data_IF_103792305351
#
_entry.id   IF_103792305351
#
_cell.length_a   1.000
_cell.length_b   1.000
_cell.length_c   1.000
_cell.angle_alpha   90.00
_cell.angle_beta   90.00
_cell.angle_gamma   90.00
#
_symmetry.space_group_name_H-M   'P 1'
#
loop_
_entity.id
_entity.type
_entity.pdbx_description
1 polymer ?
#
# COMPACT_ATOMS: atom_id res chain seq x y z
N UNK A 1 18.54 26.81 -14.58
CA UNK A 1 17.83 25.18 -14.18
C UNK A 1 16.98 25.28 -12.49
N UNK A 2 15.96 26.17 -12.40
CA UNK A 2 15.72 26.19 -11.11
C UNK A 2 15.25 24.69 -10.63
N UNK A 3 15.95 24.28 -9.21
CA UNK A 3 15.75 22.93 -8.17
C UNK A 3 14.28 23.26 -7.91
N UNK A 4 13.75 22.36 -8.15
CA UNK A 4 12.35 22.48 -7.41
C UNK A 4 12.88 21.81 -5.78
N UNK A 5 12.77 22.30 -4.92
CA UNK A 5 12.09 22.43 -3.55
C UNK A 5 11.54 20.45 -3.34
N UNK A 6 12.21 19.45 -3.13
CA UNK A 6 11.94 18.21 -2.91
C UNK A 6 11.82 18.54 -0.85
N UNK A 7 10.69 18.48 -0.58
CA UNK A 7 10.05 18.57 1.07
C UNK A 7 10.77 16.89 1.36
N UNK A 8 11.58 16.55 1.66
CA UNK A 8 12.35 15.46 2.19
C UNK A 8 12.48 15.72 3.59
N UNK A 9 10.61 15.81 4.06
CA UNK A 9 10.62 16.03 5.68
C UNK A 9 10.48 14.45 6.26
N UNK A 10 11.73 13.79 6.55
CA UNK A 10 11.89 12.47 7.67
C UNK A 10 10.40 12.25 8.26
N UNK A 11 9.71 11.37 8.37
CA UNK A 11 8.37 11.14 8.85
C UNK A 11 9.07 11.35 10.26
N UNK A 12 8.15 12.04 10.73
CA UNK A 12 8.32 11.92 12.43
C UNK A 12 7.90 10.48 13.14
N UNK A 13 8.58 10.29 14.32
CA UNK A 13 8.11 8.92 14.38
C UNK A 13 6.55 8.20 14.16
N UNK A 14 5.98 9.20 15.02
CA UNK A 14 3.77 9.03 14.60
C UNK A 14 3.50 9.05 13.21
N UNK A 15 3.76 10.28 11.74
CA UNK A 15 3.66 9.47 10.97
C UNK A 15 4.68 7.93 10.15
N UNK A 16 5.11 7.63 10.81
CA UNK A 16 6.02 6.12 10.02
C UNK A 16 4.73 5.10 11.25
N UNK A 17 4.84 4.89 12.23
CA UNK A 17 3.92 4.37 12.81
C UNK A 17 2.20 4.32 12.12
N UNK A 18 1.60 5.65 11.53
CA UNK A 18 0.62 5.53 11.14
C UNK A 18 0.54 4.86 9.57
N UNK A 19 1.73 5.34 9.09
CA UNK A 19 1.72 4.62 7.86
C UNK A 19 2.03 2.89 8.05
N UNK A 20 2.78 2.25 9.08
CA UNK A 20 2.44 1.01 9.49
C UNK A 20 1.61 0.54 9.98
N UNK A 21 0.67 1.26 10.19
CA UNK A 21 -0.72 0.64 11.42
C UNK A 21 -1.66 0.42 9.64
N UNK A 22 -1.59 1.24 8.79
CA UNK A 22 -2.53 1.16 7.06
C UNK A 22 -1.84 0.03 6.80
N UNK A 23 -0.36 -0.28 6.65
CA UNK A 23 -0.19 -1.16 5.65
C UNK A 23 -0.08 -3.25 6.21
N UNK A 24 -0.31 -3.36 7.45
CA UNK A 24 -0.67 -4.30 8.47
C UNK A 24 -2.12 -4.03 8.25
N UNK A 25 -3.35 -3.25 8.42
CA UNK A 25 -4.65 -3.18 7.96
C UNK A 25 -4.89 -3.99 6.45
N UNK A 26 -3.57 -3.51 5.76
CA UNK A 26 -3.63 -3.86 4.26
C UNK A 26 -3.24 -5.39 4.05
N UNK A 27 -2.77 -5.72 5.04
CA UNK A 27 -1.97 -7.32 5.07
C UNK A 27 -3.20 -7.95 5.70
N UNK A 28 -4.58 -7.45 6.40
CA UNK A 28 -5.04 -8.25 6.91
C UNK A 28 -6.27 -8.67 6.15
N UNK A 29 -6.37 -7.54 5.34
CA UNK A 29 -7.70 -7.54 3.95
C UNK A 29 -7.05 -8.73 2.93
N UNK A 30 -5.60 -8.94 2.79
CA UNK A 30 -5.28 -9.48 1.95
C UNK A 30 -5.52 -11.04 2.58
N UNK A 31 -4.53 -11.12 3.96
CA UNK A 31 -4.95 -12.20 3.93
C UNK A 31 -6.12 -12.92 3.85
N UNK A 32 -7.10 -12.03 4.43
CA UNK A 32 -8.98 -12.90 4.46
C UNK A 32 -9.41 -13.03 2.69
N UNK A 33 -8.54 -12.25 2.20
CA UNK A 33 -8.69 -13.03 0.48
C UNK A 33 -8.19 -14.20 0.52
N UNK A 34 -6.56 -14.01 0.83
CA UNK A 34 -6.23 -15.69 0.91
C UNK A 34 -6.81 -16.78 1.05
N UNK A 35 -7.74 -16.68 1.88
CA UNK A 35 -8.12 -17.28 2.98
C UNK A 35 -9.14 -18.09 1.91
N UNK A 36 -10.32 -17.06 1.19
CA UNK A 36 -10.54 -17.51 -0.04
C UNK A 36 -10.26 -18.05 -1.22
N UNK A 37 -8.95 -18.51 -1.42
CA UNK A 37 -8.48 -18.93 -2.94
C UNK A 37 -7.62 -20.80 -2.56
N UNK A 38 -8.34 -20.85 -3.19
CA UNK A 38 -6.91 -22.15 -3.49
C UNK A 38 -5.82 -22.77 -3.14
N UNK A 39 -5.13 -23.58 -2.40
CA UNK A 39 -3.91 -23.74 -1.81
C UNK A 39 -3.16 -23.18 -2.58
N UNK A 40 -2.04 -22.47 -3.06
CA UNK A 40 -0.96 -22.14 -4.09
C UNK A 40 -0.37 -20.74 -3.84
N UNK A 41 0.85 -19.83 -4.80
CA UNK A 41 1.08 -19.07 -4.94
C UNK A 41 -0.27 -18.03 -5.33
N UNK A 42 0.06 -16.95 -4.72
CA UNK A 42 -1.25 -15.99 -5.39
C UNK A 42 -0.61 -14.70 -4.67
N UNK A 43 -1.26 -13.71 -5.79
CA UNK A 43 -0.78 -11.96 -5.30
C UNK A 43 -1.80 -11.10 -5.54
N UNK A 44 -1.69 -9.99 -4.58
CA UNK A 44 -3.13 -9.36 -4.71
C UNK A 44 -2.23 -7.84 -4.36
N UNK A 45 -3.10 -7.08 -5.15
CA UNK A 45 -2.99 -5.27 -4.87
C UNK A 45 -4.16 -5.09 -3.70
N UNK A 46 -3.83 -4.18 -2.42
CA UNK A 46 -4.71 -3.67 -1.97
C UNK A 46 -4.52 -2.21 -1.94
N UNK A 47 -5.89 -1.80 -2.60
CA UNK A 47 -5.73 0.04 -3.12
C UNK A 47 -6.30 0.94 -1.47
N UNK A 48 -6.10 1.40 -0.95
CA UNK A 48 -6.80 2.59 0.01
C UNK A 48 -7.23 3.56 -1.09
N UNK A 49 -8.27 3.99 -0.87
CA UNK A 49 -9.38 5.20 -1.86
C UNK A 49 -10.60 5.86 -0.77
N UNK A 50 -10.08 7.05 -1.13
CA UNK A 50 -11.30 7.91 -0.37
C UNK A 50 -12.19 8.51 -1.77
N UNK A 51 -13.35 8.30 -0.99
CA UNK A 51 -14.66 8.87 -2.04
C UNK A 51 -14.54 11.02 -1.63
N UNK A 52 -14.44 11.56 -2.30
CA UNK A 52 -14.54 13.16 -2.36
C UNK A 52 -15.73 13.75 -3.12
N UNK A 53 -16.43 14.80 -3.23
CA UNK A 53 -17.10 15.47 -3.71
C UNK A 53 -16.22 15.47 -5.52
N UNK A 54 -15.63 15.39 -5.85
CA UNK A 54 -14.79 15.46 -6.99
C UNK A 54 -14.22 13.82 -7.38
N UNK A 55 -15.38 12.66 -6.89
CA UNK A 55 -14.31 11.74 -7.04
C UNK A 55 -13.63 11.04 -6.26
N UNK A 56 -13.13 9.56 -6.51
CA UNK A 56 -12.39 8.64 -6.17
C UNK A 56 -10.98 9.30 -5.83
N UNK A 57 -10.08 9.21 -4.63
CA UNK A 57 -9.23 9.51 -4.85
C UNK A 57 -8.24 7.96 -4.60
N UNK A 58 -7.10 7.86 -4.79
CA UNK A 58 -6.45 6.42 -4.24
C UNK A 58 -5.07 7.19 -3.38
N UNK A 59 -5.01 7.09 -2.20
CA UNK A 59 -4.62 7.50 -0.96
C UNK A 59 -3.17 6.56 -1.21
N UNK A 60 -3.54 5.08 -1.32
CA UNK A 60 -2.05 3.88 -0.86
C UNK A 60 -2.41 2.83 -1.79
N UNK A 61 -1.32 2.17 -2.01
CA UNK A 61 -1.56 0.50 -2.49
C UNK A 61 -0.60 -0.15 -2.12
N UNK A 62 -0.82 -1.69 -1.91
CA UNK A 62 0.43 -2.39 -1.30
C UNK A 62 -0.04 -3.35 -2.20
N UNK A 63 1.18 -3.98 -2.52
CA UNK A 63 0.81 -5.31 -3.62
C UNK A 63 1.28 -6.54 -2.32
N UNK A 64 0.65 -7.77 -2.25
CA UNK A 64 1.11 -8.67 -1.01
C UNK A 64 1.40 -9.88 -1.94
N UNK A 65 1.60 -10.65 -1.48
CA UNK A 65 2.31 -12.50 -2.32
C UNK A 65 2.15 -13.37 -1.27
N UNK A 66 1.11 -14.51 -1.15
CA UNK A 66 0.98 -15.72 -0.80
C UNK A 66 2.12 -16.59 -1.30
N UNK A 67 2.97 -17.32 -0.60
CA UNK A 67 4.09 -18.24 -0.91
C UNK A 67 3.21 -19.62 -1.14
N UNK A 68 3.46 -20.97 -1.84
CA UNK A 68 3.16 -22.15 -1.39
C UNK A 68 2.94 -22.79 -0.18
N UNK A 69 3.35 -22.48 0.63
CA UNK A 69 3.73 -22.69 2.38
C UNK A 69 2.60 -21.87 3.45
N UNK A 70 1.90 -20.96 2.53
CA UNK A 70 0.64 -19.93 3.39
C UNK A 70 1.27 -18.54 3.72
N UNK A 71 3.33 -18.40 3.59
CA UNK A 71 3.00 -17.09 4.52
C UNK A 71 2.96 -15.98 3.34
N UNK A 72 2.92 -14.82 4.10
CA UNK A 72 2.23 -13.47 3.10
C UNK A 72 3.09 -12.35 3.50
N UNK A 73 3.88 -12.24 1.91
CA UNK A 73 4.54 -11.28 2.23
C UNK A 73 4.62 -9.89 1.32
N UNK A 74 4.19 -8.47 2.40
CA UNK A 74 4.73 -7.43 1.61
C UNK A 74 6.00 -7.53 0.45
N UNK A 75 5.31 -7.05 -0.84
CA UNK A 75 6.05 -7.77 -2.19
C UNK A 75 6.10 -5.69 -2.85
N UNK A 76 5.39 -4.96 -2.17
CA UNK A 76 5.80 -3.36 -3.15
C UNK A 76 4.41 -2.67 -2.35
N UNK A 77 5.28 -1.91 -1.95
CA UNK A 77 4.24 -0.37 -2.20
C UNK A 77 4.53 0.98 -2.73
N UNK A 78 3.33 0.99 -3.41
CA UNK A 78 3.34 2.28 -4.31
C UNK A 78 2.66 3.85 -3.55
N UNK A 79 3.50 4.48 -2.66
CA UNK A 79 3.15 5.82 -2.32
C UNK A 79 1.64 6.22 -3.30
N UNK A 80 1.09 7.36 -2.59
CA UNK A 80 0.27 8.32 -3.82
C UNK A 80 0.43 8.65 -4.76
N UNK A 81 -0.61 8.84 -5.32
CA UNK A 81 0.08 8.91 -6.65
C UNK A 81 -0.02 10.31 -7.64
N UNK A 82 0.98 10.84 -6.52
CA UNK A 82 1.52 12.12 -6.84
C UNK A 82 2.57 12.11 -7.65
N UNK A 83 3.34 11.11 -7.19
CA UNK A 83 5.07 11.51 -7.62
C UNK A 83 5.41 10.56 -8.98
N UNK A 84 3.83 10.00 -9.88
CA UNK A 84 4.25 9.23 -11.01
C UNK A 84 4.21 9.87 -12.23
N UNK A 85 4.55 11.58 -12.46
CA UNK A 85 4.06 12.09 -13.02
C UNK A 85 5.67 13.12 -13.01
N UNK A 86 6.59 12.77 -13.54
CA UNK A 86 8.05 13.24 -13.81
C UNK A 86 8.11 13.03 -15.26
#
# INVERSE_FOLDING_TARGET
MDELPFLIKEASAEHAANRVSLIEEAGTVAMAHFDTLAPGYASVYVTLTARTTYGTAMLGQWGFRRSADGAVTLIGALPDTEAARV
#
